data_IF_176766303802
#
_entry.id   IF_176766303802
#
_cell.length_a   1.000
_cell.length_b   1.000
_cell.length_c   1.000
_cell.angle_alpha   90.00
_cell.angle_beta   90.00
_cell.angle_gamma   90.00
#
_symmetry.space_group_name_H-M   'P 1'
#
loop_
_entity.id
_entity.type
_entity.pdbx_description
1 polymer ?
#
# COMPACT_ATOMS: atom_id res chain seq x y z
N UNK A 1 14.97 -12.29 4.78
CA UNK A 1 15.16 -13.88 4.57
C UNK A 1 13.82 -14.15 3.97
N UNK A 2 13.08 -14.76 3.38
CA UNK A 2 11.91 -15.89 2.84
C UNK A 2 10.76 -15.45 3.65
N UNK A 3 10.95 -16.20 5.02
CA UNK A 3 9.88 -16.05 6.20
C UNK A 3 9.13 -14.72 6.42
N UNK A 4 9.31 -13.78 6.11
CA UNK A 4 8.93 -12.57 6.29
C UNK A 4 9.35 -11.53 4.92
N UNK A 5 9.24 -12.20 3.73
CA UNK A 5 9.45 -11.53 2.76
C UNK A 5 7.89 -10.99 2.20
N UNK A 6 7.97 -10.17 1.94
CA UNK A 6 6.51 -9.62 1.13
C UNK A 6 6.04 -10.35 -0.19
N UNK A 7 4.93 -10.81 -0.01
CA UNK A 7 4.13 -11.16 -1.31
C UNK A 7 3.26 -10.84 -2.31
N UNK A 8 3.07 -10.74 -3.57
CA UNK A 8 2.35 -10.29 -4.42
C UNK A 8 1.65 -11.02 -4.88
N UNK A 9 0.67 -10.67 -5.69
CA UNK A 9 -0.46 -11.35 -6.73
C UNK A 9 0.10 -10.83 -7.69
N UNK A 10 0.81 -11.19 -8.65
CA UNK A 10 1.30 -11.22 -9.87
C UNK A 10 -0.10 -10.44 -11.06
N UNK A 11 -0.19 -9.39 -11.45
CA UNK A 11 -1.43 -9.36 -11.87
C UNK A 11 -2.51 -8.61 -11.94
N UNK A 12 -2.76 -8.52 -10.01
CA UNK A 12 -3.79 -8.18 -9.70
C UNK A 12 -3.82 -6.15 -10.03
N UNK A 13 -2.93 -5.68 -10.11
CA UNK A 13 -2.94 -4.78 -10.38
C UNK A 13 -3.70 -3.94 -11.09
N UNK A 14 -4.05 -4.77 -12.38
CA UNK A 14 -5.13 -4.89 -13.54
C UNK A 14 -6.38 -4.43 -13.68
N UNK A 15 -7.05 -4.81 -12.33
CA UNK A 15 -8.23 -4.87 -11.96
C UNK A 15 -8.37 -3.24 -11.83
N UNK A 16 -7.88 -2.96 -11.16
CA UNK A 16 -7.62 -1.42 -10.53
C UNK A 16 -8.89 -1.13 -9.87
N UNK A 17 -9.09 -2.06 -8.80
CA UNK A 17 -10.05 -1.83 -7.86
C UNK A 17 -9.65 -0.81 -6.80
N UNK A 18 -10.62 -0.52 -6.50
CA UNK A 18 -10.21 -0.21 -4.54
C UNK A 18 -10.92 -0.60 -3.70
N UNK A 19 -10.54 -1.70 -2.82
CA UNK A 19 -11.35 -2.47 -1.62
C UNK A 19 -11.37 -1.69 -0.79
N UNK A 20 -12.26 -2.37 0.42
CA UNK A 20 -12.55 -1.77 1.76
C UNK A 20 -11.14 -1.49 2.53
N UNK A 21 -10.81 -0.60 3.26
CA UNK A 21 -9.78 -0.92 4.06
C UNK A 21 -9.75 -1.87 5.07
N UNK A 22 -8.39 -2.42 5.49
CA UNK A 22 -8.69 -3.26 6.70
C UNK A 22 -7.62 -2.63 7.29
N UNK A 23 -7.62 -2.69 8.78
CA UNK A 23 -6.51 -3.22 9.65
C UNK A 23 -4.93 -4.30 9.57
N UNK A 24 -3.74 -4.55 10.06
CA UNK A 24 -3.63 -5.44 9.90
C UNK A 24 -4.00 -6.83 10.86
N UNK A 25 -5.04 -6.23 11.71
CA UNK A 25 -6.09 -7.50 12.10
C UNK A 25 -7.10 -7.62 11.45
N UNK A 26 -6.98 -7.54 10.23
CA UNK A 26 -8.46 -7.55 9.59
C UNK A 26 -9.48 -7.27 9.97
N UNK A 27 -9.52 -6.34 10.83
CA UNK A 27 -10.81 -5.51 11.22
C UNK A 27 -11.34 -4.50 10.05
N UNK A 28 -12.24 -4.96 9.59
CA UNK A 28 -13.03 -3.74 8.47
C UNK A 28 -13.44 -2.75 9.03
N UNK A 29 -14.11 -2.46 10.39
CA UNK A 29 -14.62 -1.50 11.18
C UNK A 29 -13.60 0.07 11.53
N UNK A 30 -12.81 -0.06 10.34
CA UNK A 30 -12.21 1.25 9.96
C UNK A 30 -13.33 2.32 10.26
N UNK A 31 -13.18 3.45 10.88
CA UNK A 31 -14.25 4.73 10.95
C UNK A 31 -15.07 5.00 9.34
N UNK A 32 -14.12 4.56 8.54
CA UNK A 32 -14.28 4.59 6.99
C UNK A 32 -14.62 3.89 6.16
N UNK A 33 -14.97 2.77 6.58
CA UNK A 33 -14.90 1.53 5.85
C UNK A 33 -16.40 2.05 4.69
N UNK A 34 -15.89 1.77 3.62
CA UNK A 34 -16.63 1.90 2.34
C UNK A 34 -17.68 0.90 2.35
N UNK A 35 -18.38 0.71 2.83
CA UNK A 35 -18.99 -1.09 2.60
C UNK A 35 -19.68 -1.01 1.08
N UNK A 36 -19.81 0.15 0.21
CA UNK A 36 -20.04 -0.07 -0.65
C UNK A 36 -18.78 -0.20 -1.90
N UNK A 37 -17.59 -0.79 -0.99
CA UNK A 37 -16.04 -1.77 -1.78
C UNK A 37 -16.45 -2.58 -1.32
N UNK A 38 -15.85 -3.66 -2.38
CA UNK A 38 -15.50 -4.94 -2.32
C UNK A 38 -14.43 -5.25 -1.27
N UNK A 39 -15.09 -6.36 -0.29
CA UNK A 39 -13.57 -7.19 1.06
C UNK A 39 -12.81 -7.68 -0.24
N UNK A 40 -11.25 -7.13 0.30
CA UNK A 40 -10.01 -7.64 0.02
C UNK A 40 -10.17 -9.66 -0.34
N UNK A 41 -9.81 -10.07 -1.02
CA UNK A 41 -9.90 -11.33 -1.43
C UNK A 41 -8.79 -12.31 -0.73
N UNK A 42 -9.00 -13.15 0.23
CA UNK A 42 -7.58 -14.16 0.59
C UNK A 42 -7.24 -14.49 -0.92
N UNK A 43 -6.24 -14.28 -0.91
CA UNK A 43 -5.23 -14.47 -2.06
C UNK A 43 -4.39 -15.71 -1.34
N UNK A 44 -4.36 -16.34 -0.17
CA UNK A 44 -3.41 -17.54 0.35
C UNK A 44 -4.21 -19.13 -0.43
N UNK A 45 -5.98 -18.58 -0.55
CA UNK A 45 -6.70 -19.37 -0.34
C UNK A 45 -7.42 -19.28 -2.06
N UNK A 46 -7.16 -18.79 -3.02
CA UNK A 46 -7.29 -18.50 -4.22
C UNK A 46 -6.36 -19.57 -5.25
N UNK A 47 -6.88 -20.67 -5.71
CA UNK A 47 -5.88 -21.63 -6.32
C UNK A 47 -4.70 -20.92 -7.66
N UNK A 48 -5.41 -20.17 -8.04
CA UNK A 48 -5.48 -19.45 -9.44
C UNK A 48 -4.60 -18.16 -9.21
N UNK A 49 -4.26 -18.10 -8.04
CA UNK A 49 -3.21 -16.94 -7.80
C UNK A 49 -2.22 -17.23 -7.51
N UNK A 50 -1.31 -16.03 -8.82
CA UNK A 50 0.16 -16.80 -8.87
C UNK A 50 0.84 -15.45 -7.70
N UNK A 51 1.82 -15.95 -6.57
CA UNK A 51 1.86 -15.28 -5.99
C UNK A 51 3.57 -15.11 -6.14
N UNK A 52 4.56 -13.84 -5.80
CA UNK A 52 5.68 -13.66 -6.19
C UNK A 52 6.11 -13.04 -4.81
N UNK A 53 7.08 -13.71 -4.84
CA UNK A 53 8.03 -13.60 -3.24
C UNK A 53 9.90 -13.47 -3.71
N UNK A 54 10.40 -12.86 -2.87
CA UNK A 54 11.65 -12.55 -2.76
C UNK A 54 12.35 -12.14 -1.81
N UNK A 55 13.57 -12.68 -1.53
CA UNK A 55 14.03 -12.71 -0.40
C UNK A 55 15.22 -11.32 -0.89
N UNK A 56 14.99 -10.40 0.21
CA UNK A 56 15.80 -9.28 0.02
C UNK A 56 17.35 -8.94 0.92
N UNK A 57 18.20 -8.54 0.47
CA UNK A 57 19.23 -7.98 1.07
C UNK A 57 18.89 -6.39 0.92
N UNK A 58 19.59 -5.67 2.31
CA UNK A 58 20.02 -4.33 2.34
C UNK A 58 20.65 -3.66 0.88
N UNK A 59 20.11 -3.34 0.12
CA UNK A 59 20.43 -2.22 -0.72
C UNK A 59 19.13 -2.29 -1.75
N UNK A 60 18.92 -3.71 -1.23
CA UNK A 60 17.58 -4.38 -2.38
C UNK A 60 16.62 -3.55 -1.95
N UNK A 61 15.72 -3.14 -3.46
CA UNK A 61 14.68 -2.33 -3.84
C UNK A 61 13.44 -3.15 -4.71
N UNK A 62 12.82 -3.29 -4.00
CA UNK A 62 11.25 -3.26 -5.01
C UNK A 62 10.58 -2.37 -5.26
N UNK A 63 9.49 -2.28 -6.65
CA UNK A 63 9.18 -1.52 -6.73
C UNK A 63 7.78 -1.81 -7.49
N UNK A 64 6.72 -1.37 -6.92
CA UNK A 64 5.26 -2.19 -7.79
C UNK A 64 4.05 -0.83 -7.30
N UNK A 65 3.09 -1.18 -8.49
CA UNK A 65 2.09 -0.69 -8.47
C UNK A 65 1.05 -0.31 -7.43
N UNK A 66 0.33 0.76 -7.28
CA UNK A 66 -0.16 0.48 -6.04
C UNK A 66 -1.58 -0.13 -5.51
N UNK A 67 -2.43 -0.41 -6.75
CA UNK A 67 -3.23 -1.58 -6.93
C UNK A 67 -2.50 -3.51 -6.74
N UNK A 68 -1.19 -3.16 -6.65
CA UNK A 68 -0.91 -4.68 -6.49
C UNK A 68 -1.65 -5.11 -5.10
N UNK A 69 -2.38 -6.41 -4.69
CA UNK A 69 -2.30 -7.12 -3.85
C UNK A 69 -1.25 -7.71 -3.15
N UNK A 70 -0.72 -7.60 -2.34
CA UNK A 70 0.67 -7.33 -1.33
C UNK A 70 0.03 -7.85 0.00
N UNK A 71 0.86 -8.71 0.62
CA UNK A 71 0.69 -8.84 2.33
C UNK A 71 2.47 -9.49 2.55
N UNK A 72 2.74 -9.39 4.05
CA UNK A 72 3.69 -9.75 4.33
C UNK A 72 3.15 -10.44 5.82
N UNK A 73 3.78 -11.68 5.89
CA UNK A 73 3.82 -12.78 7.37
C UNK A 73 4.02 -11.75 7.99
N UNK A 74 3.64 -12.57 9.42
CA UNK A 74 4.12 -11.86 10.69
C UNK A 74 5.86 -12.20 10.86
N UNK A 75 6.38 -11.38 11.79
CA UNK A 75 7.87 -11.82 11.83
C UNK A 75 7.78 -12.43 13.03
N UNK A 76 8.06 -13.94 12.55
CA UNK A 76 7.99 -15.31 13.89
C UNK A 76 9.63 -15.67 13.87
N UNK A 77 10.65 -14.79 13.31
CA UNK A 77 12.22 -15.22 13.47
C UNK A 77 12.47 -13.90 14.81
N UNK A 78 13.23 -14.59 15.69
CA UNK A 78 13.67 -13.70 16.76
C UNK A 78 14.88 -13.06 16.24
N UNK A 79 14.30 -11.77 14.89
CA UNK A 79 15.47 -10.66 14.88
C UNK A 79 14.97 -9.73 14.12
N UNK A 80 14.91 -8.32 14.65
CA UNK A 80 14.56 -7.44 13.65
C UNK A 80 14.55 -7.30 12.09
N UNK A 81 13.23 -7.11 12.07
CA UNK A 81 12.61 -6.60 10.39
C UNK A 81 12.55 -5.00 10.06
N UNK A 82 13.54 -4.69 9.48
CA UNK A 82 13.06 -3.26 8.69
C UNK A 82 13.08 -3.17 7.62
N UNK A 83 11.94 -2.10 6.89
CA UNK A 83 11.82 -1.72 5.02
C UNK A 83 11.55 -0.11 5.77
N UNK A 84 12.20 0.31 4.79
CA UNK A 84 11.71 1.98 4.41
C UNK A 84 10.82 1.44 3.07
N UNK A 85 9.89 2.37 3.21
CA UNK A 85 8.54 2.51 2.12
C UNK A 85 8.49 3.83 1.75
N UNK A 86 8.77 4.09 0.71
CA UNK A 86 8.12 5.66 -0.27
C UNK A 86 7.30 5.03 -1.32
N UNK A 87 6.12 6.19 -1.02
CA UNK A 87 5.50 6.23 -1.76
C UNK A 87 5.51 7.19 -2.88
N UNK A 88 5.33 6.84 -4.24
CA UNK A 88 5.13 8.23 -5.82
C UNK A 88 3.70 8.12 -6.16
N UNK A 89 3.81 9.30 -5.93
CA UNK A 89 2.34 9.68 -7.08
C UNK A 89 2.82 10.86 -8.10
N UNK A 90 2.04 10.69 -9.16
CA UNK A 90 2.02 11.74 -10.56
C UNK A 90 1.60 12.69 -9.65
N UNK A 91 2.03 14.07 -10.26
CA UNK A 91 1.61 15.70 -10.09
C UNK A 91 0.19 15.90 -10.63
N UNK A 92 -0.36 15.16 -11.37
CA UNK A 92 -1.65 14.80 -11.46
C UNK A 92 -2.49 14.63 -10.59
N UNK A 93 -1.85 13.86 -9.89
CA UNK A 93 -3.13 13.61 -8.09
C UNK A 93 -3.62 15.02 -7.58
N UNK A 94 -4.86 14.75 -7.10
CA UNK A 94 -5.08 15.39 -6.08
C UNK A 94 -5.59 15.13 -4.69
N UNK A 95 -5.55 15.90 -4.08
CA UNK A 95 -5.98 16.03 -2.25
C UNK A 95 -7.47 15.37 -2.50
N UNK A 96 -7.49 13.86 -1.60
CA UNK A 96 -8.51 13.50 -1.20
C UNK A 96 -8.93 13.65 0.36
N UNK A 97 -9.58 14.37 1.02
CA UNK A 97 -9.22 13.70 2.27
C UNK A 97 -10.21 13.19 2.64
N UNK A 98 -9.76 11.59 3.14
CA UNK A 98 -9.82 10.45 3.70
C UNK A 98 -9.44 10.52 5.11
N UNK A 99 -10.60 10.66 6.10
CA UNK A 99 -10.49 11.37 7.65
C UNK A 99 -9.18 9.99 8.23
N UNK A 100 -8.99 9.16 8.00
CA UNK A 100 -8.33 7.92 8.38
C UNK A 100 -6.88 8.18 8.24
N UNK A 101 -6.30 8.79 7.34
CA UNK A 101 -5.23 9.04 7.05
C UNK A 101 -4.65 10.60 7.47
N UNK A 102 -4.52 10.69 8.68
CA UNK A 102 -4.27 11.87 9.16
C UNK A 102 -2.64 12.10 8.52
N UNK A 103 -1.85 11.02 8.71
CA UNK A 103 -0.36 10.95 8.24
C UNK A 103 -0.53 11.88 6.91
N UNK A 104 -1.15 11.97 6.43
CA UNK A 104 -1.26 12.04 4.97
C UNK A 104 -1.92 13.67 4.90
N UNK A 105 -2.53 14.41 6.08
CA UNK A 105 -2.93 15.71 5.57
C UNK A 105 -1.84 16.47 6.22
N UNK A 106 -1.73 18.00 5.09
CA UNK A 106 -0.84 18.95 5.40
C UNK A 106 -1.76 20.52 5.75
N UNK A 107 -1.83 21.59 6.69
CA UNK A 107 -2.43 22.39 6.37
C UNK A 107 -2.73 22.98 5.01
N UNK A 108 -2.09 23.25 3.59
CA UNK A 108 -1.80 23.57 2.71
C UNK A 108 -3.16 23.11 1.86
N UNK A 109 -3.11 21.76 2.41
CA UNK A 109 -4.07 20.83 1.15
C UNK A 109 -5.21 20.63 1.92
N UNK A 110 -6.32 21.19 0.19
CA UNK A 110 -7.50 21.53 0.65
C UNK A 110 -8.03 20.23 -0.70
N UNK A 111 -9.75 19.56 -0.31
CA UNK A 111 -10.36 19.11 -1.08
C UNK A 111 -10.28 18.98 -2.55
N UNK A 112 -9.50 18.71 -3.51
CA UNK A 112 -9.17 18.70 -4.84
C UNK A 112 -7.59 19.55 -5.38
N UNK A 113 -7.24 19.95 -4.43
CA UNK A 113 -5.75 20.50 -4.27
C UNK A 113 -5.19 19.82 -5.17
N UNK A 114 -3.62 20.33 -5.92
CA UNK A 114 -2.90 19.50 -5.85
C UNK A 114 -2.16 19.18 -4.69
N UNK A 115 -1.37 17.71 -4.40
CA UNK A 115 -0.85 17.22 -3.67
C UNK A 115 0.67 18.13 -2.86
N UNK A 116 1.08 18.62 -4.05
CA UNK A 116 2.66 19.19 -3.72
C UNK A 116 2.52 20.57 -2.87
N UNK A 117 3.15 20.02 -1.63
CA UNK A 117 3.24 20.87 -0.50
C UNK A 117 4.94 20.81 0.02
N UNK A 118 5.08 21.31 0.80
CA UNK A 118 6.19 20.68 1.57
C UNK A 118 6.37 19.51 2.65
N UNK A 119 5.27 19.11 2.82
CA UNK A 119 5.21 17.78 2.90
C UNK A 119 5.42 16.64 2.00
N UNK A 120 4.62 17.18 0.79
CA UNK A 120 5.04 16.15 -0.23
C UNK A 120 5.72 16.59 -1.59
N UNK A 121 7.12 17.01 -1.52
CA UNK A 121 7.47 17.75 -2.93
C UNK A 121 7.49 17.11 -3.62
N UNK A 122 7.58 18.08 -4.90
CA UNK A 122 7.64 17.52 -6.27
C UNK A 122 9.51 17.35 -6.75
N UNK A 123 9.43 16.13 -6.95
CA UNK A 123 10.86 15.65 -7.27
C UNK A 123 10.48 15.65 -8.61
N UNK A 124 11.78 16.28 -9.08
CA UNK A 124 12.06 16.63 -10.62
C UNK A 124 13.25 15.75 -10.99
N UNK A 125 13.07 15.19 -12.25
CA UNK A 125 14.46 14.53 -12.76
C UNK A 125 15.19 15.62 -12.85
N UNK A 126 16.47 15.11 -13.12
CA UNK A 126 17.84 15.86 -13.36
C UNK A 126 17.45 15.72 -15.34
#
# INVERSE_FOLDING_TARGET
>A
PMETALRFWAGSHREACIYQAANFAGDTNYRHARSDRPVIPDIDDDPAARILTAALQPGDMLAWDSYTFHSAPGNTLNRRRAAFSINWASDAIRFHDISCLASYRAPELTEGSSITCDKFPLVRGK
#
